data_IF_568639299599
#
_entry.id   IF_568639299599
#
_cell.length_a   1.000
_cell.length_b   1.000
_cell.length_c   1.000
_cell.angle_alpha   90.00
_cell.angle_beta   90.00
_cell.angle_gamma   90.00
#
_symmetry.space_group_name_H-M   'P 1'
#
loop_
_entity.id
_entity.type
_entity.pdbx_description
1 polymer ?
#
# COMPACT_ATOMS: atom_id res chain seq x y z
N UNK A 1 -6.62 1.25 14.96
CA UNK A 1 -5.44 1.81 15.73
C UNK A 1 -4.72 2.66 14.46
N UNK A 2 -5.28 3.87 14.59
CA UNK A 2 -4.46 4.49 13.34
C UNK A 2 -3.04 5.14 13.29
N UNK A 3 -2.41 5.02 12.18
CA UNK A 3 -0.86 5.40 12.46
C UNK A 3 -0.95 7.20 12.00
N UNK A 4 -0.59 7.73 13.16
CA UNK A 4 -0.61 9.03 13.83
C UNK A 4 1.08 9.60 13.46
N UNK A 5 1.34 10.50 12.81
CA UNK A 5 2.84 11.09 13.09
C UNK A 5 2.92 11.75 14.46
N UNK A 6 3.94 11.10 15.34
CA UNK A 6 4.27 11.73 16.81
C UNK A 6 5.24 12.26 16.75
N UNK A 7 5.45 13.18 17.54
CA UNK A 7 7.40 13.64 18.08
C UNK A 7 8.47 12.81 18.12
N UNK A 8 7.73 11.59 18.91
CA UNK A 8 8.54 10.69 18.93
C UNK A 8 8.94 9.68 17.49
N UNK A 9 8.63 10.55 16.52
CA UNK A 9 8.81 9.59 14.95
C UNK A 9 9.46 10.70 14.54
N UNK A 10 10.14 11.83 14.66
CA UNK A 10 10.63 12.99 14.01
C UNK A 10 11.78 12.25 14.34
N UNK A 11 12.86 12.18 15.44
CA UNK A 11 13.91 11.72 16.06
C UNK A 11 14.57 10.50 15.08
N UNK A 12 12.96 9.79 14.79
CA UNK A 12 13.73 8.25 14.47
C UNK A 12 13.49 8.06 12.62
N UNK A 13 12.65 8.88 12.19
CA UNK A 13 13.15 9.53 10.86
C UNK A 13 14.11 10.08 10.45
N UNK A 14 14.42 11.02 11.46
CA UNK A 14 15.51 11.62 11.07
C UNK A 14 16.91 10.90 11.05
N UNK A 15 16.89 10.11 12.00
CA UNK A 15 18.18 9.04 12.47
C UNK A 15 17.94 7.69 10.62
N UNK A 16 17.18 7.10 10.76
CA UNK A 16 17.48 6.53 9.38
C UNK A 16 17.07 6.80 8.02
N UNK A 17 16.08 8.23 7.96
CA UNK A 17 15.86 8.88 6.60
C UNK A 17 16.47 9.86 6.78
N UNK A 18 17.91 10.28 6.62
CA UNK A 18 17.98 11.99 6.95
C UNK A 18 17.55 13.14 5.98
N UNK A 19 17.66 12.72 5.12
CA UNK A 19 16.84 13.28 3.57
C UNK A 19 15.38 13.82 3.78
N UNK A 20 14.67 13.05 4.69
CA UNK A 20 13.27 13.26 5.04
C UNK A 20 13.14 14.31 6.30
N UNK A 21 12.20 15.40 5.67
CA UNK A 21 11.75 16.03 6.88
C UNK A 21 10.70 15.55 7.17
N UNK A 22 10.09 16.16 8.30
CA UNK A 22 8.45 16.15 9.41
C UNK A 22 8.30 16.66 9.92
N UNK A 23 7.00 17.15 9.90
CA UNK A 23 5.73 17.93 10.68
C UNK A 23 4.40 17.31 11.43
N UNK A 24 4.63 16.87 12.42
CA UNK A 24 3.38 16.72 13.02
C UNK A 24 2.48 17.38 13.09
N UNK A 25 2.14 18.64 13.35
CA UNK A 25 0.93 19.21 13.13
C UNK A 25 -0.02 18.95 11.76
N UNK A 26 1.04 18.82 11.01
CA UNK A 26 0.23 17.91 9.51
C UNK A 26 0.50 17.15 9.36
N UNK A 27 1.00 16.15 9.98
CA UNK A 27 0.70 14.65 10.05
C UNK A 27 1.57 14.32 8.48
N UNK A 28 2.92 15.00 7.93
CA UNK A 28 3.58 15.15 7.53
C UNK A 28 4.77 14.81 6.95
N UNK A 29 5.00 13.90 6.36
CA UNK A 29 7.00 13.79 6.12
C UNK A 29 6.79 13.45 4.17
N UNK A 30 8.34 14.37 3.77
CA UNK A 30 8.19 14.59 2.68
C UNK A 30 9.85 14.72 2.38
N UNK A 31 10.18 14.87 1.40
CA UNK A 31 11.71 14.91 0.95
C UNK A 31 12.39 13.33 -0.07
N UNK A 32 13.60 13.44 -0.53
CA UNK A 32 14.15 12.73 -0.88
C UNK A 32 14.19 11.00 -0.11
N UNK A 33 13.49 10.08 -0.12
CA UNK A 33 13.87 8.69 -0.02
C UNK A 33 14.94 8.06 -0.64
N UNK A 34 16.30 8.30 -0.34
CA UNK A 34 17.01 6.80 -0.67
C UNK A 34 16.34 5.57 0.00
N UNK A 35 16.94 4.56 -1.49
CA UNK A 35 16.96 3.24 -0.93
C UNK A 35 18.04 2.14 -1.62
N UNK A 36 18.75 1.66 -1.24
CA UNK A 36 19.51 0.81 -1.10
C UNK A 36 18.93 -0.87 -0.64
N UNK A 37 18.23 -1.72 -2.06
CA UNK A 37 17.75 -3.10 -1.04
C UNK A 37 18.00 -3.96 -2.00
N UNK A 38 17.99 -4.95 -2.14
CA UNK A 38 17.92 -6.44 -2.64
C UNK A 38 16.56 -7.47 -2.31
N UNK A 39 16.41 -7.97 -2.95
CA UNK A 39 15.12 -8.95 -2.82
C UNK A 39 15.43 -10.62 -2.84
N UNK A 40 15.78 -11.22 -1.75
CA UNK A 40 15.52 -12.39 -1.50
C UNK A 40 14.44 -13.29 -2.11
N UNK A 41 14.62 -14.03 -3.18
CA UNK A 41 13.66 -14.99 -3.85
C UNK A 41 13.41 -16.02 -3.18
N UNK A 42 14.30 -16.31 -2.29
CA UNK A 42 14.48 -17.75 -1.42
C UNK A 42 13.90 -17.61 -0.31
N UNK A 43 14.12 -16.27 0.92
CA UNK A 43 13.04 -16.01 2.24
C UNK A 43 12.13 -14.99 2.06
N UNK A 44 11.87 -14.72 0.57
CA UNK A 44 11.13 -13.85 0.35
C UNK A 44 11.34 -12.53 1.01
N UNK A 45 11.94 -11.97 1.27
CA UNK A 45 12.52 -10.80 1.85
C UNK A 45 12.98 -9.73 1.35
N UNK A 46 12.77 -8.46 1.49
CA UNK A 46 13.81 -7.48 1.00
C UNK A 46 14.70 -7.03 1.78
N UNK A 47 15.90 -6.98 1.74
CA UNK A 47 17.03 -6.79 2.81
C UNK A 47 17.32 -5.27 2.08
N UNK A 48 17.35 -4.19 3.43
CA UNK A 48 17.83 -2.90 3.10
C UNK A 48 19.28 -2.78 3.79
N UNK A 49 19.95 -2.11 3.23
CA UNK A 49 21.28 -1.37 3.09
C UNK A 49 22.04 -2.50 2.56
N UNK A 50 20.91 -3.90 2.07
CA UNK A 50 22.33 -4.90 1.26
C UNK A 50 23.70 -4.53 0.41
N UNK A 51 24.64 -5.05 1.17
CA UNK A 51 25.71 -4.90 0.14
C UNK A 51 25.69 -6.37 -0.78
N UNK A 52 24.69 -6.70 -1.18
CA UNK A 52 24.68 -7.42 -2.16
C UNK A 52 24.69 -7.15 -3.47
N UNK A 53 25.90 -7.49 -4.97
CA UNK A 53 26.01 -7.23 -5.80
C UNK A 53 25.16 -6.59 -6.77
N UNK A 54 24.11 -7.27 -6.93
CA UNK A 54 22.43 -6.61 -7.58
C UNK A 54 21.34 -5.73 -6.70
N UNK A 55 22.54 -5.22 -5.52
CA UNK A 55 21.27 -4.30 -4.64
C UNK A 55 21.10 -3.35 -5.42
N UNK A 56 19.66 -2.80 -5.33
CA UNK A 56 19.08 -1.77 -6.12
C UNK A 56 19.04 -0.39 -5.43
N UNK A 57 20.46 0.55 -6.15
CA UNK A 57 20.73 1.78 -5.28
C UNK A 57 19.29 2.82 -6.00
N UNK A 58 18.18 3.67 -5.40
CA UNK A 58 18.04 4.68 -5.98
C UNK A 58 17.42 5.64 -4.95
N UNK A 59 16.75 6.72 -5.76
CA UNK A 59 16.43 7.64 -4.89
C UNK A 59 14.85 8.32 -5.63
N UNK A 60 13.89 8.55 -5.22
CA UNK A 60 12.43 9.48 -5.25
C UNK A 60 12.22 10.37 -4.18
N UNK A 61 11.31 11.48 -4.88
CA UNK A 61 11.16 12.31 -4.09
C UNK A 61 9.59 12.36 -3.31
N UNK A 62 9.59 12.00 -2.55
CA UNK A 62 8.04 11.29 -1.72
C UNK A 62 7.31 12.51 -1.10
N UNK A 63 6.16 12.52 -0.86
CA UNK A 63 5.15 13.18 0.33
C UNK A 63 4.26 11.99 0.92
N UNK A 64 4.37 11.23 2.32
CA UNK A 64 3.29 11.05 3.45
C UNK A 64 2.77 12.01 3.90
N UNK A 65 0.95 11.78 3.88
CA UNK A 65 0.26 12.44 4.12
C UNK A 65 -0.44 11.32 5.35
N UNK A 66 -0.07 11.68 6.52
CA UNK A 66 -1.09 10.58 7.90
C UNK A 66 -1.66 11.18 8.35
N UNK A 67 -2.60 12.53 7.94
CA UNK A 67 -3.53 13.00 7.96
C UNK A 67 -5.05 12.87 6.98
N UNK A 68 -4.41 11.97 6.15
CA UNK A 68 -5.07 11.67 4.77
C UNK A 68 -4.94 10.44 5.07
N UNK A 69 -6.36 9.72 4.41
CA UNK A 69 -6.10 8.51 4.57
C UNK A 69 -6.65 7.49 3.26
N UNK A 70 -6.46 6.19 3.07
CA UNK A 70 -6.51 5.70 1.98
C UNK A 70 -7.69 4.73 1.92
N UNK A 71 -8.92 3.89 1.37
CA UNK A 71 -9.65 3.24 1.85
C UNK A 71 -9.56 2.37 2.76
N UNK A 72 -8.12 2.09 3.09
CA UNK A 72 -7.94 0.84 3.57
C UNK A 72 -7.35 1.25 5.06
N UNK A 73 -7.28 2.96 5.21
CA UNK A 73 -7.06 3.35 6.65
C UNK A 73 -5.63 3.89 6.55
N UNK A 74 -4.47 3.67 5.76
CA UNK A 74 -3.19 3.88 5.57
C UNK A 74 -2.89 5.77 5.23
N UNK A 75 -1.78 5.84 5.33
CA UNK A 75 -1.38 7.56 5.02
C UNK A 75 -1.18 7.29 3.46
N UNK A 76 -1.78 8.53 3.09
CA UNK A 76 -1.46 8.65 1.71
C UNK A 76 -0.30 8.96 1.09
N UNK A 77 0.77 8.17 0.10
CA UNK A 77 1.67 8.43 0.14
C UNK A 77 2.03 8.81 -1.49
N UNK A 78 2.68 9.64 -1.89
CA UNK A 78 3.06 10.41 -3.27
C UNK A 78 4.32 10.11 -3.77
N UNK A 79 4.53 10.12 -5.31
CA UNK A 79 5.81 10.26 -5.67
C UNK A 79 5.64 11.58 -6.57
N UNK A 80 6.45 12.77 -5.85
CA UNK A 80 6.42 14.12 -6.31
C UNK A 80 7.25 14.55 -7.25
N UNK A 81 8.60 13.67 -7.40
CA UNK A 81 9.33 14.27 -8.85
C UNK A 81 8.85 13.99 -10.31
N UNK A 82 7.74 12.89 -10.45
CA UNK A 82 6.80 12.79 -11.82
C UNK A 82 7.97 11.32 -12.17
N UNK A 83 8.60 10.96 -11.71
CA UNK A 83 9.38 9.60 -12.38
C UNK A 83 8.90 8.80 -12.79
N UNK A 84 7.95 7.96 -12.12
CA UNK A 84 6.66 6.84 -12.08
C UNK A 84 6.19 7.34 -13.24
N UNK A 85 5.07 8.33 -13.39
CA UNK A 85 4.40 9.13 -14.55
C UNK A 85 5.44 9.77 -15.88
N UNK A 86 6.78 10.01 -15.65
CA UNK A 86 7.72 9.65 -16.95
C UNK A 86 7.65 8.33 -17.29
N UNK A 87 7.71 7.78 -16.78
CA UNK A 87 8.17 6.04 -16.86
C UNK A 87 6.85 5.06 -17.27
N UNK A 88 5.58 5.36 -16.95
CA UNK A 88 4.41 5.03 -17.79
C UNK A 88 4.22 5.52 -18.98
N UNK A 89 4.40 7.19 -18.97
CA UNK A 89 4.38 7.40 -20.64
C UNK A 89 5.47 7.16 -21.50
N UNK A 90 6.22 6.87 -21.16
CA UNK A 90 7.31 6.79 -22.20
C UNK A 90 7.61 4.86 -22.47
N UNK A 91 7.21 4.43 -21.35
CA UNK A 91 6.43 2.54 -21.64
C UNK A 91 5.79 2.33 -22.19
N UNK A 92 4.89 3.22 -22.40
CA UNK A 92 2.87 3.29 -22.36
C UNK A 92 2.69 2.06 -22.01
N UNK A 93 2.72 1.87 -20.58
CA UNK A 93 2.71 1.13 -19.13
C UNK A 93 1.68 2.29 -18.63
N UNK A 94 0.12 1.64 -18.30
CA UNK A 94 -0.76 2.30 -17.45
C UNK A 94 -0.24 2.37 -15.68
N UNK A 95 -0.57 3.67 -15.19
CA UNK A 95 -0.31 3.97 -14.16
C UNK A 95 -0.83 3.31 -13.35
N UNK A 96 -1.85 2.38 -13.36
CA UNK A 96 -2.72 2.03 -12.24
C UNK A 96 -1.97 0.19 -12.07
N UNK A 97 -1.15 -0.57 -13.39
CA UNK A 97 -0.52 -1.07 -13.09
C UNK A 97 0.95 -0.61 -12.66
N UNK A 98 1.26 0.06 -12.52
CA UNK A 98 2.16 1.04 -11.69
C UNK A 98 1.98 1.43 -10.30
N UNK A 99 0.55 0.56 -9.97
CA UNK A 99 0.03 1.27 -8.58
C UNK A 99 0.05 2.38 -8.12
N UNK A 100 -0.51 3.53 -9.21
CA UNK A 100 -0.74 4.99 -8.72
C UNK A 100 -2.14 5.05 -9.01
N UNK A 101 -3.17 5.62 -8.35
CA UNK A 101 -4.30 6.14 -8.45
C UNK A 101 -4.69 7.23 -8.90
N UNK A 102 -4.93 7.32 -10.11
CA UNK A 102 -5.39 8.50 -11.55
C UNK A 102 -6.76 8.93 -10.39
N UNK A 103 -7.35 8.55 -9.39
CA UNK A 103 -8.79 9.33 -9.43
C UNK A 103 -8.43 9.71 -8.14
N UNK A 104 -6.70 9.55 -7.39
CA UNK A 104 -7.14 10.16 -5.96
C UNK A 104 -5.24 10.72 -5.82
N UNK A 105 -5.63 11.87 -6.70
CA UNK A 105 -4.18 13.12 -6.48
C UNK A 105 -3.12 11.91 -7.01
N UNK A 106 -3.57 10.92 -7.95
CA UNK A 106 -1.46 10.34 -8.05
C UNK A 106 -1.18 9.57 -6.91
N UNK A 107 -2.09 9.16 -6.08
CA UNK A 107 -1.40 8.58 -4.63
C UNK A 107 -0.78 6.97 -5.22
N UNK A 108 -0.10 6.74 -4.30
CA UNK A 108 0.47 5.07 -4.11
C UNK A 108 -0.27 4.32 -3.90
N UNK A 109 -0.62 3.25 -4.46
CA UNK A 109 -1.42 2.30 -3.78
C UNK A 109 -0.65 1.10 -2.96
N UNK A 110 -0.17 1.31 -1.69
CA UNK A 110 0.79 0.26 -1.08
C UNK A 110 0.04 -1.11 -0.70
N UNK A 111 -0.94 -1.42 -1.22
CA UNK A 111 -1.83 -2.60 -1.10
C UNK A 111 -2.90 -2.69 -0.25
N UNK A 112 -3.94 -3.61 -0.09
CA UNK A 112 -4.76 -4.09 0.27
C UNK A 112 -4.69 -5.00 1.47
N UNK A 113 -3.72 -5.33 1.71
CA UNK A 113 -3.63 -6.62 2.55
C UNK A 113 -3.09 -5.51 4.24
N UNK A 114 -4.11 -6.12 5.40
CA UNK A 114 -4.01 -5.92 6.72
C UNK A 114 -2.64 -6.57 7.36
N UNK A 115 -1.37 -6.79 6.34
CA UNK A 115 -0.77 -6.99 6.69
C UNK A 115 0.02 -5.70 7.34
N UNK A 116 0.20 -6.34 9.04
CA UNK A 116 1.16 -5.61 10.24
C UNK A 116 0.40 -4.06 10.16
N UNK A 117 0.04 -4.20 11.99
CA UNK A 117 0.04 -2.71 12.05
C UNK A 117 1.31 -2.33 12.55
N UNK A 118 2.07 -1.58 11.57
CA UNK A 118 2.99 -0.74 11.94
C UNK A 118 3.26 -0.17 13.10
N UNK A 119 4.04 0.12 13.95
CA UNK A 119 4.23 0.59 15.63
C UNK A 119 4.56 2.06 15.29
N UNK A 120 5.07 2.40 14.52
CA UNK A 120 5.11 4.11 13.99
C UNK A 120 5.81 4.66 12.26
N UNK A 121 6.21 5.61 12.67
CA UNK A 121 6.54 5.98 10.70
C UNK A 121 7.38 5.42 10.13
N UNK A 122 8.43 5.18 10.97
CA UNK A 122 9.99 4.62 10.62
C UNK A 122 9.17 2.92 10.15
N UNK A 123 8.52 2.68 10.90
CA UNK A 123 7.66 0.63 10.57
C UNK A 123 7.35 0.92 8.94
N UNK A 124 6.20 2.04 9.43
CA UNK A 124 5.50 2.13 7.87
C UNK A 124 6.27 2.48 6.58
N UNK A 125 6.95 3.46 6.90
CA UNK A 125 8.26 3.81 5.71
C UNK A 125 9.17 2.54 4.95
N UNK A 126 9.55 1.68 6.06
CA UNK A 126 10.42 0.82 5.85
C UNK A 126 9.55 -0.70 5.04
N UNK A 127 8.50 -1.13 5.69
CA UNK A 127 7.65 -1.84 5.28
C UNK A 127 6.80 -1.76 4.30
N UNK A 128 6.40 -0.72 3.98
CA UNK A 128 5.41 -0.08 3.08
C UNK A 128 5.90 0.69 1.78
N UNK A 129 6.52 1.55 2.06
CA UNK A 129 6.82 2.91 1.32
C UNK A 129 8.20 1.99 0.40
N UNK A 130 9.01 1.84 1.60
CA UNK A 130 10.51 1.69 0.55
C UNK A 130 10.32 -0.16 0.00
N UNK A 131 9.09 -0.72 0.00
CA UNK A 131 8.96 -1.99 -0.93
C UNK A 131 8.31 -1.42 -1.85
N UNK A 132 7.02 -0.56 -1.91
CA UNK A 132 6.76 -0.09 -2.74
C UNK A 132 7.86 0.55 -4.30
N UNK A 133 8.91 1.82 -3.80
CA UNK A 133 9.50 2.26 -4.58
C UNK A 133 10.68 1.00 -4.89
N UNK A 134 11.20 0.36 -4.34
CA UNK A 134 11.85 -0.90 -4.75
C UNK A 134 11.24 -1.57 -5.85
N UNK A 135 10.07 -1.81 -6.02
CA UNK A 135 9.42 -2.70 -6.60
C UNK A 135 9.26 -1.44 -8.12
N UNK A 136 8.89 -0.40 -7.69
CA UNK A 136 8.88 0.66 -9.16
C UNK A 136 10.48 0.87 -9.74
N UNK A 137 11.43 0.88 -9.08
CA UNK A 137 12.91 1.15 -9.25
C UNK A 137 13.37 -0.61 -10.07
N UNK A 138 13.20 -1.80 -9.76
CA UNK A 138 13.27 -3.19 -10.32
C UNK A 138 12.31 -3.24 -11.45
N UNK A 139 11.19 -2.97 -11.34
CA UNK A 139 10.64 -2.89 -12.73
C UNK A 139 11.03 -2.03 -14.14
N UNK A 140 11.38 -0.93 -13.62
CA UNK A 140 12.56 0.10 -14.16
C UNK A 140 13.36 -0.07 -15.15
N UNK A 141 14.38 -1.07 -13.87
CA UNK A 141 14.99 -1.49 -14.26
C UNK A 141 15.61 -2.89 -15.10
N UNK A 142 14.78 -3.97 -14.62
CA UNK A 142 14.54 -5.01 -15.10
C UNK A 142 14.00 -5.74 -15.92
N UNK A 143 12.83 -4.34 -16.26
CA UNK A 143 11.71 -4.74 -17.03
C UNK A 143 10.52 -5.72 -17.11
N UNK A 144 10.57 -6.28 -15.50
CA UNK A 144 9.56 -7.22 -14.71
C UNK A 144 9.09 -7.22 -13.70
N UNK A 145 8.59 -7.56 -12.64
CA UNK A 145 8.58 -7.51 -11.43
C UNK A 145 9.08 -8.45 -10.17
N UNK A 146 9.60 -7.62 -9.17
CA UNK A 146 10.32 -8.55 -8.38
C UNK A 146 9.66 -9.09 -7.68
N UNK A 147 8.19 -9.29 -7.30
CA UNK A 147 7.33 -10.36 -6.84
C UNK A 147 6.54 -9.89 -7.43
N UNK A 148 5.24 -11.05 -7.81
CA UNK A 148 3.46 -10.83 -7.91
C UNK A 148 2.92 -9.84 -7.36
N UNK A 149 2.72 -9.23 -8.11
CA UNK A 149 1.91 -8.05 -7.36
C UNK A 149 0.24 -8.16 -7.14
N UNK A 150 -0.04 -7.77 -6.40
CA UNK A 150 -1.70 -7.97 -5.85
C UNK A 150 -2.53 -7.32 -7.14
N UNK A 151 -3.40 -8.17 -7.55
CA UNK A 151 -4.70 -7.90 -8.18
C UNK A 151 -5.23 -6.37 -7.72
N UNK A 152 -5.49 -5.65 -9.05
CA UNK A 152 -5.87 -4.11 -8.88
C UNK A 152 -7.60 -4.45 -8.30
N UNK A 153 -8.30 -3.64 -8.23
CA UNK A 153 -9.73 -2.94 -8.02
C UNK A 153 -9.91 -4.60 -7.24
N UNK A 154 -11.59 -4.44 -7.73
CA UNK A 154 -12.04 -5.81 -7.05
C UNK A 154 -11.42 -6.89 -6.43
N UNK A 155 -10.68 -6.84 -7.68
CA UNK A 155 -10.04 -8.86 -7.47
C UNK A 155 -9.08 -8.67 -6.46
N UNK A 156 -8.57 -7.63 -6.14
CA UNK A 156 -7.42 -7.25 -5.12
C UNK A 156 -8.27 -7.49 -3.55
N UNK A 157 -9.58 -6.71 -3.52
CA UNK A 157 -10.45 -6.77 -2.69
C UNK A 157 -11.04 -8.05 -2.54
N UNK A 158 -11.29 -9.18 -3.26
CA UNK A 158 -11.33 -10.59 -3.66
C UNK A 158 -10.20 -11.37 -2.93
N UNK A 159 -8.92 -10.85 -3.08
CA UNK A 159 -8.40 -11.62 -2.76
C UNK A 159 -8.08 -11.12 -1.39
N UNK A 160 -7.97 -10.09 -0.77
CA UNK A 160 -8.17 -10.03 0.44
C UNK A 160 -8.80 -10.45 1.71
N UNK A 161 -10.09 -10.53 1.13
CA UNK A 161 -10.94 -11.13 1.95
C UNK A 161 -10.93 -12.68 1.72
N UNK A 162 -10.27 -13.05 1.00
CA UNK A 162 -10.25 -14.76 0.95
C UNK A 162 -9.03 -15.09 1.88
N UNK A 163 -7.90 -14.14 1.95
CA UNK A 163 -6.70 -14.43 3.17
C UNK A 163 -7.40 -14.33 4.03
N UNK A 164 -8.04 -13.18 4.83
CA UNK A 164 -9.02 -12.88 6.02
C UNK A 164 -10.00 -14.28 6.43
N UNK A 165 -10.59 -15.33 5.23
CA UNK A 165 -11.27 -16.02 5.40
C UNK A 165 -10.42 -17.65 5.41
N UNK A 166 -9.20 -17.69 4.77
CA UNK A 166 -8.41 -19.06 5.43
C UNK A 166 -7.74 -18.96 6.29
N UNK A 167 -7.35 -17.65 7.27
CA UNK A 167 -6.88 -18.05 8.42
C UNK A 167 -7.73 -18.75 9.50
N UNK A 168 -9.04 -18.71 9.59
CA UNK A 168 -9.94 -19.30 10.66
C UNK A 168 -10.18 -19.15 11.77
N UNK A 169 -9.58 -17.91 12.00
CA UNK A 169 -9.09 -17.22 13.55
C UNK A 169 -10.13 -16.16 13.61
N UNK A 170 -10.38 -15.55 12.97
CA UNK A 170 -11.49 -14.26 12.44
C UNK A 170 -12.52 -14.09 12.61
N UNK A 171 -13.74 -15.06 12.94
CA UNK A 171 -15.03 -14.77 12.68
C UNK A 171 -15.85 -14.67 14.28
N UNK A 172 -15.12 -14.96 15.24
CA UNK A 172 -15.61 -14.55 17.00
C UNK A 172 -15.00 -13.15 17.03
N UNK A 173 -15.76 -12.09 17.41
CA UNK A 173 -16.00 -11.11 17.55
C UNK A 173 -15.00 -10.91 18.83
N UNK A 174 -14.93 -11.96 19.93
CA UNK A 174 -13.99 -11.77 21.12
C UNK A 174 -12.83 -12.51 20.84
N UNK A 175 -12.44 -13.60 20.03
CA UNK A 175 -11.31 -14.12 19.79
C UNK A 175 -10.10 -12.93 19.86
N UNK A 176 -9.01 -13.65 19.70
CA UNK A 176 -7.73 -12.51 19.39
C UNK A 176 -7.37 -12.25 17.41
N UNK A 177 -7.29 -11.53 17.74
CA UNK A 177 -6.81 -10.73 16.14
C UNK A 177 -6.50 -11.90 15.44
N UNK A 178 -6.21 -12.41 14.22
CA UNK A 178 -5.76 -12.99 13.08
C UNK A 178 -4.28 -12.15 12.60
N UNK A 179 -4.32 -10.75 12.99
CA UNK A 179 -3.08 -9.70 12.73
C UNK A 179 -2.01 -10.04 13.86
N UNK A 180 -1.91 -10.51 14.55
CA UNK A 180 -1.05 -10.65 16.24
C UNK A 180 -1.46 -9.48 16.68
N UNK A 181 -1.90 -8.58 16.65
CA UNK A 181 -2.17 -7.19 17.78
C UNK A 181 -1.82 -7.79 19.25
N UNK A 182 -2.59 -8.91 19.65
CA UNK A 182 -2.80 -9.48 21.10
C UNK A 182 -4.00 -8.79 21.24
N UNK A 183 -4.99 -8.38 20.51
CA UNK A 183 -6.54 -7.77 20.73
C UNK A 183 -7.57 -8.49 20.44
N UNK A 184 -8.85 -8.27 21.08
CA UNK A 184 -9.69 -8.83 20.46
C UNK A 184 -9.78 -8.44 19.03
N UNK A 185 -10.86 -9.28 18.46
CA UNK A 185 -11.08 -9.38 16.72
C UNK A 185 -11.85 -7.87 16.84
N UNK A 186 -12.97 -7.87 17.64
CA UNK A 186 -14.08 -6.33 17.34
C UNK A 186 -13.46 -5.36 17.89
N UNK A 187 -11.74 -5.05 18.70
CA UNK A 187 -11.67 -4.05 18.62
C UNK A 187 -10.03 -3.86 17.86
N UNK A 188 -10.19 -4.50 16.61
CA UNK A 188 -8.83 -5.09 15.79
C UNK A 188 -9.46 -4.54 14.46
N UNK A 189 -9.43 -5.92 13.70
CA UNK A 189 -9.60 -5.78 12.18
C UNK A 189 -10.76 -6.01 11.73
N UNK A 190 -11.97 -5.98 12.96
CA UNK A 190 -13.20 -6.00 12.51
C UNK A 190 -14.41 -4.66 11.60
N UNK A 191 -13.35 -3.47 12.11
CA UNK A 191 -13.75 -2.25 11.52
C UNK A 191 -13.53 -2.18 9.63
N UNK A 192 -11.65 -2.31 9.33
CA UNK A 192 -11.38 -2.73 7.91
C UNK A 192 -11.77 -3.61 7.65
N UNK A 193 -12.40 -5.17 7.57
CA UNK A 193 -12.70 -5.84 7.13
C UNK A 193 -14.20 -5.72 6.98
N UNK A 194 -15.35 -4.83 7.54
CA UNK A 194 -16.27 -4.68 7.85
C UNK A 194 -16.42 -4.05 6.39
N UNK A 195 -14.89 -2.14 5.68
CA UNK A 195 -14.86 -1.45 4.83
C UNK A 195 -14.92 -2.31 3.68
N UNK A 196 -13.76 -3.49 3.59
CA UNK A 196 -13.65 -4.27 2.67
C UNK A 196 -14.84 -4.64 2.12
N UNK A 197 -15.46 -5.62 2.91
CA UNK A 197 -17.07 -6.24 2.82
C UNK A 197 -18.01 -5.20 1.97
N UNK A 198 -18.52 -4.10 2.46
CA UNK A 198 -19.08 -2.68 2.28
C UNK A 198 -18.76 -2.69 0.74
N UNK A 199 -17.29 -1.80 0.60
CA UNK A 199 -17.00 -1.87 -0.62
C UNK A 199 -16.70 -3.00 -1.80
N UNK A 200 -16.79 -4.40 -1.78
CA UNK A 200 -17.39 -5.33 -2.59
C UNK A 200 -18.38 -5.65 -2.69
N UNK A 201 -19.71 -4.94 -1.62
CA UNK A 201 -20.91 -5.43 -1.98
C UNK A 201 -21.53 -3.89 -2.84
N UNK A 202 -20.84 -2.93 -2.86
CA UNK A 202 -21.26 -1.76 -3.67
C UNK A 202 -20.78 -2.31 -5.05
N UNK A 203 -19.85 -2.45 -5.05
CA UNK A 203 -19.12 -2.66 -6.36
C UNK A 203 -19.79 -3.79 -7.03
N UNK A 204 -20.41 -4.69 -6.18
CA UNK A 204 -21.28 -6.37 -6.95
C UNK A 204 -22.52 -5.43 -7.33
N UNK A 205 -23.28 -4.30 -6.65
CA UNK A 205 -24.39 -4.31 -6.45
C UNK A 205 -24.37 -2.98 -7.99
N UNK A 206 -23.33 -2.19 -8.44
CA UNK A 206 -22.93 -1.77 -9.44
C UNK A 206 -22.84 -2.41 -10.47
N UNK A 207 -22.33 -3.48 -10.70
CA UNK A 207 -22.10 -4.25 -12.00
C UNK A 207 -23.39 -4.97 -11.88
N UNK A 208 -24.11 -5.10 -11.45
CA UNK A 208 -25.88 -5.93 -11.71
C UNK A 208 -26.12 -4.68 -12.34
N UNK A 209 -26.71 -3.51 -11.73
CA UNK A 209 -27.21 -2.48 -12.11
C UNK A 209 -26.57 -2.10 -14.11
N UNK A 210 -25.94 -2.01 -13.94
CA UNK A 210 -24.81 -2.08 -15.05
C UNK A 210 -25.44 -3.14 -16.29
N UNK A 211 -25.40 -4.43 -15.70
CA UNK A 211 -25.66 -5.57 -16.83
C UNK A 211 -27.57 -5.69 -16.84
N UNK A 212 -27.93 -4.72 -15.95
CA UNK A 212 -29.69 -4.77 -16.02
C UNK A 212 -30.12 -3.88 -16.96
N UNK A 213 -29.12 -2.69 -17.12
CA UNK A 213 -29.03 -2.04 -18.35
C UNK A 213 -28.91 -2.05 -19.79
N UNK A 214 -28.18 -3.41 -19.71
CA UNK A 214 -27.50 -3.73 -21.20
C UNK A 214 -28.90 -4.47 -21.66
N UNK A 215 -29.66 -5.26 -21.03
CA UNK A 215 -30.35 -6.08 -21.23
C UNK A 215 -31.96 -5.58 -21.76
N UNK A 216 -32.21 -4.00 -21.61
CA UNK A 216 -33.47 -3.39 -22.01
C UNK A 216 -32.72 -3.08 -23.32
N UNK A 217 -31.59 -2.87 -23.77
CA UNK A 217 -31.15 -1.90 -25.21
C UNK A 217 -31.13 -2.89 -26.63
N UNK A 218 -31.19 -4.32 -26.20
CA UNK A 218 -30.99 -5.04 -27.12
C UNK A 218 -32.70 -5.42 -27.89
N UNK A 219 -33.79 -5.20 -27.02
CA UNK A 219 -35.03 -5.36 -27.44
C UNK A 219 -36.05 -4.24 -28.23
N UNK A 220 -35.44 -3.43 -29.01
CA UNK A 220 -36.00 -2.46 -29.64
C UNK A 220 -35.53 -2.80 -31.01
#
# INVERSE_FOLDING_TARGET
MDIVLKDEDIEKVRDVFPQLNCEVRNGRIWGTLDLCCWYDSSSRELEHNSQHREAIYDSYEIEIKFDKKDLFGFPKVYETSGRILRFSTDSEVDLEDLHVDKNDCNSCCLGIFPEYRWQGAVDFILKKVVPFFYWQSYRRIKGQEPWEGHAHGDRGIEDALALVSRRGKGRNRNALCYCNSGKKYKKCCDQQDSILRSSLLKVKMDRRKLNTNHSDKDSR
#
